data_IF_660351415216
#
_entry.id   IF_660351415216
#
_cell.length_a   1.000
_cell.length_b   1.000
_cell.length_c   1.000
_cell.angle_alpha   90.00
_cell.angle_beta   90.00
_cell.angle_gamma   90.00
#
_symmetry.space_group_name_H-M   'P 1'
#
loop_
_entity.id
_entity.type
_entity.pdbx_description
1 polymer ?
#
# COMPACT_ATOMS: atom_id res chain seq x y z
N UNK A 1 -48.70 16.81 -48.88
CA UNK A 1 -49.13 17.11 -47.64
C UNK A 1 -48.48 15.70 -46.84
N UNK A 2 -47.62 15.48 -46.28
CA UNK A 2 -46.10 14.77 -45.54
C UNK A 2 -46.69 15.60 -44.06
N UNK A 3 -47.12 14.15 -43.44
CA UNK A 3 -47.28 14.02 -42.05
C UNK A 3 -45.41 13.60 -41.28
N UNK A 4 -45.15 14.96 -40.38
CA UNK A 4 -44.19 14.05 -39.63
C UNK A 4 -43.98 13.39 -38.58
N UNK A 5 -43.17 12.16 -39.00
CA UNK A 5 -42.95 10.90 -37.75
C UNK A 5 -42.30 11.60 -36.32
N UNK A 6 -42.81 11.84 -35.50
CA UNK A 6 -42.67 11.32 -34.30
C UNK A 6 -41.15 11.21 -33.62
N UNK A 7 -39.57 11.42 -33.49
CA UNK A 7 -38.37 10.77 -32.92
C UNK A 7 -38.82 10.84 -31.31
N UNK A 8 -38.97 9.92 -30.77
CA UNK A 8 -39.34 9.95 -29.63
C UNK A 8 -37.76 8.69 -28.80
N UNK A 9 -36.80 9.58 -28.81
CA UNK A 9 -35.43 9.16 -28.17
C UNK A 9 -35.52 8.99 -26.87
N UNK A 10 -35.48 7.97 -26.20
CA UNK A 10 -35.45 8.14 -24.76
C UNK A 10 -34.18 8.25 -24.55
N UNK A 11 -34.44 9.47 -23.53
CA UNK A 11 -32.78 9.81 -23.04
C UNK A 11 -32.71 8.71 -22.00
N UNK A 12 -31.50 8.37 -21.96
CA UNK A 12 -30.48 7.49 -20.86
C UNK A 12 -29.93 8.51 -19.79
N UNK A 13 -30.73 8.51 -18.70
CA UNK A 13 -30.58 8.93 -17.59
C UNK A 13 -28.75 8.26 -17.56
N UNK A 14 -27.87 9.02 -17.26
CA UNK A 14 -26.83 8.65 -16.63
C UNK A 14 -26.57 8.08 -15.50
N UNK A 15 -26.47 6.85 -15.18
CA UNK A 15 -26.66 6.23 -13.88
C UNK A 15 -25.07 6.96 -13.43
N UNK A 16 -25.33 7.56 -12.25
CA UNK A 16 -24.00 7.58 -11.32
C UNK A 16 -23.46 6.61 -10.56
N UNK A 17 -22.11 6.32 -11.49
CA UNK A 17 -20.85 5.24 -10.82
C UNK A 17 -20.45 6.17 -9.52
N UNK A 18 -20.58 5.51 -8.47
CA UNK A 18 -19.89 5.73 -6.93
C UNK A 18 -18.82 4.36 -7.31
N UNK A 19 -17.46 4.67 -7.27
CA UNK A 19 -16.76 3.73 -7.48
C UNK A 19 -15.05 4.37 -6.18
N UNK A 20 -14.29 3.49 -5.25
CA UNK A 20 -13.36 3.66 -4.88
C UNK A 20 -12.16 3.39 -5.63
N UNK A 21 -11.00 4.14 -5.67
CA UNK A 21 -10.03 3.71 -6.24
C UNK A 21 -8.86 2.56 -5.25
N UNK A 22 -8.32 2.04 -6.37
CA UNK A 22 -7.64 0.98 -6.27
C UNK A 22 -6.37 1.31 -4.88
N UNK A 23 -6.25 2.12 -4.28
CA UNK A 23 -4.81 2.09 -3.59
C UNK A 23 -5.59 2.26 -2.06
N UNK A 24 -7.09 2.24 -2.06
CA UNK A 24 -7.48 1.63 -0.42
C UNK A 24 -7.84 0.07 -0.69
N UNK A 25 -7.28 -0.66 -1.81
CA UNK A 25 -7.90 -1.93 -1.93
C UNK A 25 -6.71 -3.18 -1.31
N UNK A 26 -5.40 -2.75 -1.27
CA UNK A 26 -4.14 -3.60 -1.50
C UNK A 26 -4.13 -3.37 0.28
N UNK A 27 -5.14 -3.93 1.26
CA UNK A 27 -5.25 -3.76 2.34
C UNK A 27 -4.27 -4.95 3.26
N UNK A 28 -4.25 -5.72 2.90
CA UNK A 28 -3.08 -7.36 3.22
C UNK A 28 -2.28 -7.53 3.18
N UNK A 29 -2.19 -7.81 1.82
CA UNK A 29 -0.77 -7.92 1.19
C UNK A 29 0.22 -6.84 1.26
N UNK A 30 -0.35 -5.51 1.47
CA UNK A 30 0.42 -4.63 2.25
C UNK A 30 0.52 -4.38 3.62
N UNK A 31 -0.67 -5.33 4.60
CA UNK A 31 -0.11 -5.12 6.15
C UNK A 31 0.76 -6.53 6.64
N UNK A 32 0.75 -7.42 5.90
CA UNK A 32 2.15 -8.46 6.13
C UNK A 32 3.61 -7.99 5.53
N UNK A 33 3.54 -7.33 4.52
CA UNK A 33 4.55 -7.04 3.92
C UNK A 33 4.71 -5.35 4.54
N UNK A 34 3.35 -4.86 5.16
CA UNK A 34 3.68 -3.16 6.39
C UNK A 34 3.95 -3.93 7.55
N UNK A 35 3.73 -5.18 8.00
CA UNK A 35 3.99 -5.28 9.13
C UNK A 35 6.02 -5.82 9.08
N UNK A 36 6.09 -6.13 7.94
CA UNK A 36 7.41 -6.45 8.31
C UNK A 36 7.98 -5.71 7.26
N UNK A 37 7.26 -4.32 7.53
CA UNK A 37 7.92 -3.19 6.13
C UNK A 37 7.65 -1.75 7.55
N UNK A 38 6.72 -2.14 8.43
CA UNK A 38 6.88 -1.29 9.78
C UNK A 38 8.12 -1.92 10.83
N UNK A 39 8.84 -1.49 10.36
CA UNK A 39 9.93 -1.77 11.16
C UNK A 39 9.54 -0.95 12.95
N UNK A 40 8.97 -1.69 13.59
CA UNK A 40 9.48 -1.36 14.99
C UNK A 40 10.44 -0.50 15.28
N UNK A 41 10.24 0.50 16.32
CA UNK A 41 10.82 0.90 16.96
C UNK A 41 12.36 0.00 17.37
N UNK A 42 13.35 0.07 17.06
CA UNK A 42 15.19 -0.82 17.03
C UNK A 42 14.68 -1.14 18.72
N UNK A 43 13.89 -0.74 19.32
CA UNK A 43 13.74 -1.55 20.68
C UNK A 43 12.89 -3.10 21.16
N UNK A 44 12.06 -3.20 19.48
CA UNK A 44 11.32 -4.18 19.75
C UNK A 44 11.69 -5.39 18.74
N UNK A 45 13.02 -5.48 18.35
CA UNK A 45 13.43 -6.65 17.59
C UNK A 45 14.67 -7.68 18.11
N UNK A 46 14.05 -7.45 19.82
CA UNK A 46 14.87 -8.08 20.64
C UNK A 46 13.89 -8.06 21.91
N UNK A 47 12.49 -8.22 21.76
CA UNK A 47 11.57 -7.83 23.35
C UNK A 47 11.72 -9.75 23.51
N UNK A 48 12.02 -10.14 25.23
CA UNK A 48 11.96 -11.50 25.59
C UNK A 48 10.68 -11.51 26.11
N UNK A 49 9.87 -10.04 26.39
CA UNK A 49 8.82 -9.55 27.12
C UNK A 49 8.30 -8.73 26.23
N UNK A 50 6.28 -8.70 26.85
CA UNK A 50 5.94 -7.72 26.45
C UNK A 50 6.48 -6.27 26.90
N UNK A 51 5.87 -5.13 26.19
CA UNK A 51 6.14 -3.70 26.45
C UNK A 51 5.86 -3.49 27.75
N UNK A 52 6.16 -2.70 28.42
CA UNK A 52 6.28 -2.41 29.86
C UNK A 52 4.95 -1.44 29.74
N UNK A 53 5.17 -0.66 28.48
CA UNK A 53 3.89 0.26 28.50
C UNK A 53 3.13 0.14 27.31
N UNK A 54 1.75 0.53 27.14
CA UNK A 54 1.06 0.47 26.33
C UNK A 54 1.56 1.81 25.69
N UNK A 55 1.14 1.76 24.46
CA UNK A 55 1.13 2.98 22.97
C UNK A 55 0.30 3.54 22.26
N UNK A 56 -0.48 4.52 22.31
CA UNK A 56 -1.67 4.86 21.64
C UNK A 56 -0.95 5.93 20.91
N UNK A 57 -1.93 5.75 19.24
CA UNK A 57 -1.25 6.96 18.49
C UNK A 57 -3.07 7.05 17.72
N UNK A 58 -3.10 8.39 17.33
CA UNK A 58 -3.30 9.21 16.08
C UNK A 58 -2.64 8.99 14.95
N UNK A 59 -3.43 9.00 13.79
CA UNK A 59 -2.42 9.79 12.33
C UNK A 59 -3.65 10.30 11.74
N UNK A 60 -3.29 11.04 10.59
CA UNK A 60 -4.32 11.75 10.06
C UNK A 60 -3.46 11.66 8.46
N UNK A 61 -4.46 11.59 7.51
CA UNK A 61 -3.84 11.68 6.00
C UNK A 61 -4.37 12.82 5.25
N UNK A 62 -3.64 13.20 4.45
CA UNK A 62 -4.56 14.25 3.22
C UNK A 62 -3.93 14.11 2.25
N UNK A 63 -4.53 12.97 0.86
CA UNK A 63 -3.78 12.78 -0.45
C UNK A 63 -4.43 13.54 -1.56
N UNK A 64 -3.86 14.36 -2.31
CA UNK A 64 -4.41 14.31 -3.81
C UNK A 64 -3.43 14.05 -4.61
N UNK A 65 -4.03 13.42 -5.38
CA UNK A 65 -3.23 13.21 -7.10
C UNK A 65 -3.73 14.33 -8.26
N UNK A 66 -3.12 13.96 -9.40
CA UNK A 66 -3.29 15.25 -9.93
C UNK A 66 -2.91 14.42 -11.57
N UNK A 67 -3.62 14.79 -12.59
CA UNK A 67 -3.02 14.45 -14.21
C UNK A 67 -3.17 15.79 -14.75
N UNK A 68 -2.07 15.85 -15.75
CA UNK A 68 -2.07 17.26 -15.97
C UNK A 68 -3.58 18.01 -16.41
N UNK A 69 -3.46 19.64 -15.70
CA UNK A 69 -4.73 20.67 -15.61
C UNK A 69 -5.39 20.14 -15.00
N UNK A 70 -5.71 18.58 -14.27
CA UNK A 70 -6.68 18.87 -12.70
C UNK A 70 -6.75 18.02 -12.02
N UNK A 71 -6.71 18.50 -10.88
CA UNK A 71 -6.79 17.54 -9.79
C UNK A 71 -8.31 15.98 -9.69
N UNK A 72 -7.85 15.41 -9.08
CA UNK A 72 -8.29 14.05 -9.61
C UNK A 72 -8.92 13.36 -8.22
N UNK A 73 -8.04 12.98 -7.57
CA UNK A 73 -8.74 12.06 -6.59
C UNK A 73 -8.18 12.65 -4.87
N UNK A 74 -9.13 13.19 -4.16
CA UNK A 74 -8.57 13.21 -2.81
C UNK A 74 -9.16 12.22 -1.29
N UNK A 75 -7.74 11.66 -1.19
CA UNK A 75 -8.00 10.89 0.23
C UNK A 75 -7.87 11.52 1.43
N UNK A 76 -8.84 11.50 2.07
CA UNK A 76 -8.59 12.10 3.96
C UNK A 76 -8.82 10.54 4.59
N UNK A 77 -8.05 10.06 5.60
CA UNK A 77 -7.58 8.92 6.46
C UNK A 77 -7.58 9.72 8.12
N UNK A 78 -7.82 8.55 8.69
CA UNK A 78 -7.94 8.86 10.06
C UNK A 78 -7.70 7.39 10.23
N UNK A 79 -6.30 7.38 11.28
CA UNK A 79 -6.12 6.43 11.95
C UNK A 79 -5.94 6.05 14.04
N UNK A 80 -6.53 5.33 14.00
CA UNK A 80 -6.34 5.04 15.66
C UNK A 80 -5.51 3.95 15.97
N UNK A 81 -4.65 4.12 16.28
CA UNK A 81 -3.30 2.61 17.04
C UNK A 81 -3.22 2.69 18.72
N UNK A 82 -3.54 1.32 19.07
CA UNK A 82 -3.27 0.87 20.43
C UNK A 82 -2.70 -0.22 20.41
N UNK A 83 -1.55 -0.21 21.09
CA UNK A 83 -1.04 -1.36 21.42
C UNK A 83 -0.63 -1.31 23.12
N UNK A 84 -1.08 -3.23 24.09
CA UNK A 84 -0.69 -2.75 25.43
C UNK A 84 -0.69 -4.34 26.10
N UNK A 85 0.62 -3.96 26.52
CA UNK A 85 0.30 -5.18 27.42
C UNK A 85 -0.39 -5.86 27.82
N UNK A 86 -0.67 -7.14 28.05
CA UNK A 86 -1.42 -8.04 28.88
C UNK A 86 -0.98 -8.46 29.91
N UNK A 87 -0.17 -8.88 29.67
CA UNK A 87 0.81 -9.26 30.82
C UNK A 87 2.72 -9.38 30.55
N UNK A 88 3.24 -9.95 31.32
CA UNK A 88 4.97 -10.04 31.08
C UNK A 88 5.15 -10.83 29.21
N UNK A 89 4.21 -11.61 28.89
CA UNK A 89 4.23 -12.73 28.15
C UNK A 89 3.72 -12.29 26.77
N UNK A 90 2.46 -11.64 26.87
CA UNK A 90 1.31 -10.89 26.00
C UNK A 90 1.09 -9.55 25.94
N UNK A 91 1.00 -8.99 24.70
CA UNK A 91 0.33 -8.17 24.00
C UNK A 91 -0.56 -8.07 23.49
N UNK A 92 -1.70 -6.95 23.38
CA UNK A 92 -2.91 -6.83 21.87
C UNK A 92 -2.86 -5.76 21.36
N UNK A 93 -2.56 -5.94 20.30
CA UNK A 93 -2.21 -4.42 19.20
C UNK A 93 -3.25 -4.32 18.61
N UNK A 94 -3.69 -3.09 18.24
CA UNK A 94 -5.21 -2.69 17.17
C UNK A 94 -4.89 -1.86 16.50
N UNK A 95 -5.46 -1.48 15.09
CA UNK A 95 -5.49 0.05 14.36
C UNK A 95 -7.18 0.20 13.93
N UNK A 96 -7.64 0.79 14.00
CA UNK A 96 -8.87 1.25 13.16
C UNK A 96 -8.63 2.68 12.42
N UNK A 97 -8.97 2.04 11.18
CA UNK A 97 -8.87 3.11 10.01
C UNK A 97 -10.12 3.45 9.56
N UNK A 98 -10.42 4.99 9.21
CA UNK A 98 -11.75 5.16 8.55
C UNK A 98 -10.68 5.97 7.45
N UNK A 99 -11.34 6.40 6.17
CA UNK A 99 -10.76 6.85 5.22
C UNK A 99 -12.00 7.31 4.00
N UNK A 100 -12.11 8.27 3.52
CA UNK A 100 -13.12 9.12 2.91
C UNK A 100 -12.18 9.50 1.47
N UNK A 101 -12.41 9.12 -0.09
CA UNK A 101 -12.19 8.94 -0.87
C UNK A 101 -13.22 10.34 -1.62
N UNK A 102 -12.91 11.21 -2.38
CA UNK A 102 -13.54 11.99 -3.11
C UNK A 102 -12.61 12.47 -4.46
N UNK A 103 -13.35 12.38 -5.90
CA UNK A 103 -12.75 12.93 -7.15
C UNK A 103 -13.33 12.43 -7.93
N UNK A 104 -12.64 12.45 -9.09
CA UNK A 104 -12.96 11.90 -10.59
C UNK A 104 -12.25 10.90 -10.95
N UNK A 105 -13.15 10.09 -11.81
CA UNK A 105 -11.82 8.99 -12.56
C UNK A 105 -10.66 9.69 -14.23
N UNK A 106 -10.00 8.90 -14.06
CA UNK A 106 -9.02 9.58 -15.42
C UNK A 106 -10.01 10.08 -16.35
N UNK A 107 -9.60 11.60 -17.40
CA UNK A 107 -10.56 11.64 -18.37
C UNK A 107 -9.72 10.97 -19.51
N UNK A 108 -9.43 10.24 -19.92
CA UNK A 108 -8.98 9.68 -21.06
C UNK A 108 -9.72 8.19 -21.16
N UNK A 109 -9.99 7.55 -20.38
CA UNK A 109 -10.90 6.32 -20.47
C UNK A 109 -12.81 6.92 -20.31
N UNK A 110 -13.30 7.89 -20.38
CA UNK A 110 -14.10 8.36 -20.82
C UNK A 110 -14.38 9.71 -20.93
N UNK A 111 -15.03 10.25 -21.61
CA UNK A 111 -15.45 11.67 -21.90
C UNK A 111 -16.67 12.03 -20.78
N UNK A 112 -16.86 11.87 -19.62
CA UNK A 112 -17.44 12.28 -18.41
C UNK A 112 -16.69 12.16 -17.33
N UNK A 113 -16.60 12.85 -16.37
CA UNK A 113 -15.45 13.06 -14.89
C UNK A 113 -16.82 12.87 -14.15
N UNK A 114 -16.61 11.61 -13.40
CA UNK A 114 -17.47 11.17 -12.95
C UNK A 114 -16.88 11.50 -11.57
N UNK A 115 -17.82 12.29 -10.61
CA UNK A 115 -17.36 12.20 -9.18
C UNK A 115 -18.01 10.78 -8.63
N UNK A 116 -16.84 10.92 -7.47
CA UNK A 116 -16.66 9.12 -6.85
C UNK A 116 -16.65 9.61 -5.80
N UNK A 117 -17.70 9.23 -4.25
CA UNK A 117 -17.22 9.16 -3.14
C UNK A 117 -17.32 8.04 -2.68
N UNK A 118 -16.78 7.35 -1.89
CA UNK A 118 -16.66 6.11 -1.12
C UNK A 118 -16.14 6.05 0.36
N UNK A 119 -16.61 5.63 1.35
CA UNK A 119 -15.97 5.60 2.68
C UNK A 119 -15.33 4.08 2.67
N UNK A 120 -14.32 4.25 3.71
CA UNK A 120 -13.94 2.99 3.94
C UNK A 120 -13.55 2.72 5.77
N UNK A 121 -14.36 1.75 6.54
CA UNK A 121 -13.86 1.56 7.21
C UNK A 121 -12.71 0.02 7.50
N UNK A 122 -11.78 0.23 8.40
CA UNK A 122 -10.89 -0.92 8.61
C UNK A 122 -10.79 -0.74 9.77
N UNK A 123 -10.69 -2.26 10.31
CA UNK A 123 -10.33 -2.89 11.91
C UNK A 123 -8.81 -3.66 11.49
N UNK A 124 -7.83 -3.72 12.65
CA UNK A 124 -7.05 -4.55 12.38
C UNK A 124 -7.15 -5.04 13.85
N UNK A 125 -6.56 -6.18 14.06
CA UNK A 125 -6.24 -6.47 15.73
C UNK A 125 -5.31 -7.94 15.89
N UNK A 126 -3.94 -7.60 16.92
CA UNK A 126 -3.39 -8.85 16.86
C UNK A 126 -3.03 -9.28 18.10
N UNK A 127 -2.64 -10.16 18.05
CA UNK A 127 -2.05 -10.82 20.42
C UNK A 127 -0.85 -11.36 19.36
N UNK A 128 -0.03 -10.88 20.45
CA UNK A 128 1.37 -11.29 20.27
C UNK A 128 1.76 -12.13 21.36
N UNK A 129 1.62 -13.59 21.44
CA UNK A 129 2.82 -13.85 22.73
C UNK A 129 4.30 -13.94 22.73
N UNK A 130 5.31 -13.83 23.59
CA UNK A 130 6.42 -13.36 23.90
C UNK A 130 6.73 -14.89 24.41
N UNK A 131 8.36 -15.34 24.00
CA UNK A 131 9.27 -16.43 24.52
C UNK A 131 10.31 -15.46 24.70
N UNK A 132 11.51 -16.98 25.82
CA UNK A 132 12.83 -16.15 25.42
C UNK A 132 13.43 -15.47 24.47
N UNK A 133 13.57 -16.48 23.46
CA UNK A 133 14.52 -16.04 22.13
C UNK A 133 13.29 -16.01 21.13
N UNK A 134 11.91 -15.42 21.13
CA UNK A 134 10.90 -15.11 20.06
C UNK A 134 9.92 -14.79 20.45
N UNK A 135 8.72 -14.83 19.17
CA UNK A 135 7.42 -14.21 19.40
C UNK A 135 6.77 -15.24 18.44
N UNK A 136 5.70 -15.04 18.77
CA UNK A 136 4.18 -16.08 18.03
C UNK A 136 2.96 -14.37 17.86
N UNK A 137 2.58 -14.35 16.97
CA UNK A 137 1.62 -13.10 16.92
C UNK A 137 0.46 -13.77 15.56
N UNK A 138 -0.70 -13.82 16.32
CA UNK A 138 -1.96 -14.10 15.53
C UNK A 138 -2.42 -12.63 15.51
N UNK A 139 -2.97 -12.49 14.04
CA UNK A 139 -3.70 -11.26 13.28
C UNK A 139 -5.19 -11.09 12.85
N UNK A 140 -5.66 -10.30 12.58
CA UNK A 140 -7.05 -10.67 12.47
C UNK A 140 -7.68 -9.26 11.85
N UNK A 141 -8.30 -8.90 10.82
CA UNK A 141 -8.42 -7.85 9.70
C UNK A 141 -9.80 -7.92 9.20
N UNK A 142 -10.66 -6.69 9.35
CA UNK A 142 -12.03 -6.63 8.54
C UNK A 142 -11.82 -5.39 7.58
N UNK A 143 -11.81 -5.42 6.34
CA UNK A 143 -12.27 -4.05 5.40
C UNK A 143 -13.12 -3.94 5.13
N UNK A 144 -14.07 -2.63 5.44
CA UNK A 144 -15.53 -2.40 4.46
C UNK A 144 -15.85 -1.00 3.47
N UNK A 145 -16.11 -1.27 2.46
CA UNK A 145 -16.35 -0.23 1.98
C UNK A 145 -18.30 -0.57 1.08
N UNK A 146 -18.61 0.02 0.33
CA UNK A 146 -19.55 0.08 0.17
C UNK A 146 -19.90 -1.12 -1.02
N UNK A 147 -18.88 -1.22 -1.63
CA UNK A 147 -18.98 -2.50 -2.96
C UNK A 147 -17.36 -3.67 -2.27
N UNK A 148 -17.04 -3.40 -1.65
CA UNK A 148 -15.99 -4.62 -0.78
C UNK A 148 -15.78 -4.72 0.15
N UNK A 149 -15.64 -5.78 0.44
CA UNK A 149 -15.80 -6.64 1.90
C UNK A 149 -14.55 -7.11 1.55
N UNK A 150 -13.38 -7.23 2.70
CA UNK A 150 -12.36 -7.90 2.67
C UNK A 150 -11.99 -8.40 3.92
N UNK A 151 -11.67 -9.52 4.56
CA UNK A 151 -11.34 -10.04 5.54
C UNK A 151 -10.25 -11.15 5.61
N UNK A 152 -9.45 -10.82 6.44
CA UNK A 152 -8.33 -11.61 6.84
C UNK A 152 -7.74 -12.25 8.07
N UNK A 153 -6.97 -13.01 7.82
CA UNK A 153 -5.98 -13.70 9.14
C UNK A 153 -4.70 -13.88 8.64
N UNK A 154 -3.74 -13.89 10.18
CA UNK A 154 -2.36 -14.10 9.70
C UNK A 154 -1.33 -14.97 10.90
N UNK A 155 -0.54 -15.39 10.90
CA UNK A 155 0.03 -16.04 12.17
C UNK A 155 1.67 -15.84 11.63
N UNK A 156 2.45 -15.02 12.27
CA UNK A 156 3.43 -14.47 12.33
C UNK A 156 4.70 -14.95 13.53
N UNK A 157 6.10 -15.78 13.25
CA UNK A 157 6.58 -16.15 14.16
C UNK A 157 8.04 -15.81 14.41
N UNK A 158 9.13 -15.44 15.04
CA UNK A 158 10.41 -14.73 14.90
C UNK A 158 11.05 -15.73 15.87
N UNK A 159 12.33 -15.97 15.79
CA UNK A 159 13.20 -16.92 16.73
C UNK A 159 14.63 -16.05 16.60
N UNK A 160 15.14 -15.40 17.63
CA UNK A 160 16.53 -14.96 17.44
C UNK A 160 17.31 -16.45 18.05
N UNK A 161 19.05 -15.78 17.66
CA UNK A 161 19.93 -16.45 18.41
C UNK A 161 19.80 -16.40 19.84
N UNK A 162 20.53 -16.90 20.69
CA UNK A 162 20.92 -16.86 21.75
C UNK A 162 22.12 -15.53 21.67
N UNK A 163 22.96 -15.45 21.43
CA UNK A 163 23.56 -13.55 20.67
C UNK A 163 22.48 -12.11 20.59
N UNK A 164 21.06 -13.09 20.18
CA UNK A 164 19.98 -11.77 19.45
C UNK A 164 20.67 -11.00 18.44
N UNK A 165 21.99 -11.43 17.91
CA UNK A 165 22.56 -10.90 17.06
C UNK A 165 22.00 -11.48 15.66
N UNK A 166 21.18 -12.41 15.49
CA UNK A 166 20.44 -13.13 13.82
C UNK A 166 18.84 -13.47 14.57
N UNK A 167 18.05 -12.64 14.00
CA UNK A 167 16.53 -13.13 14.02
C UNK A 167 16.15 -13.73 12.65
N UNK A 168 15.56 -15.00 12.84
CA UNK A 168 14.20 -15.65 11.93
C UNK A 168 13.01 -15.15 11.80
N UNK A 169 12.46 -15.21 10.93
CA UNK A 169 11.00 -14.56 10.95
C UNK A 169 10.57 -15.53 9.66
N UNK A 170 8.96 -15.66 9.99
CA UNK A 170 8.37 -16.66 8.79
C UNK A 170 7.00 -16.08 9.20
N UNK A 171 5.97 -15.72 8.18
CA UNK A 171 4.46 -15.47 8.29
C UNK A 171 3.58 -16.27 7.16
N UNK A 172 2.04 -16.04 7.63
CA UNK A 172 1.26 -16.99 6.21
C UNK A 172 0.12 -15.87 6.57
N UNK A 173 -0.16 -15.39 5.87
CA UNK A 173 -1.58 -14.65 5.68
C UNK A 173 -2.71 -15.32 4.70
N UNK A 174 -3.98 -15.02 5.24
CA UNK A 174 -5.19 -15.13 4.32
C UNK A 174 -5.88 -14.24 4.26
N UNK A 175 -6.54 -14.22 3.26
CA UNK A 175 -7.55 -12.78 2.53
C UNK A 175 -8.38 -13.68 2.00
N UNK A 176 -9.58 -12.92 2.30
CA UNK A 176 -11.19 -13.55 1.45
C UNK A 176 -11.98 -12.24 1.00
N UNK A 177 -12.04 -11.52 -0.07
CA UNK A 177 -12.76 -10.82 -0.46
C UNK A 177 -14.07 -10.89 -1.41
N UNK A 178 -14.97 -9.88 -0.91
CA UNK A 178 -16.45 -9.74 -1.40
C UNK A 178 -16.38 -9.00 -2.09
N UNK A 179 -16.58 -8.69 -3.37
CA UNK A 179 -17.00 -7.62 -4.55
C UNK A 179 -18.13 -7.83 -5.09
N UNK A 180 -18.77 -6.62 -4.92
CA UNK A 180 -20.24 -5.77 -5.50
C UNK A 180 -20.62 -4.91 -5.59
N UNK A 181 -19.74 -4.39 -6.82
CA UNK A 181 -19.96 -2.91 -7.10
C UNK A 181 -21.16 -2.39 -7.83
N UNK A 182 -20.81 -1.34 -7.54
CA UNK A 182 -22.47 -0.33 -7.34
C UNK A 182 -23.01 -0.24 -8.96
N UNK A 183 -22.03 -0.20 -10.02
CA UNK A 183 -22.67 -0.14 -11.29
C UNK A 183 -23.65 -1.42 -11.63
N UNK A 184 -23.36 -2.35 -10.80
CA UNK A 184 -24.09 -3.82 -11.18
C UNK A 184 -23.11 -4.75 -12.13
N UNK A 185 -22.13 -4.03 -12.88
CA UNK A 185 -21.23 -4.68 -13.81
C UNK A 185 -20.99 -6.27 -13.60
N UNK A 186 -20.28 -6.72 -12.74
CA UNK A 186 -20.22 -8.21 -12.04
C UNK A 186 -21.16 -8.08 -10.56
N UNK A 187 -21.35 -9.27 -10.16
CA UNK A 187 -22.42 -9.46 -9.04
C UNK A 187 -21.78 -11.05 -8.74
N UNK A 188 -21.66 -11.01 -7.32
CA UNK A 188 -20.95 -12.28 -5.97
C UNK A 188 -19.75 -11.90 -6.40
N UNK A 189 -18.77 -11.57 -6.90
CA UNK A 189 -17.46 -11.86 -7.26
C UNK A 189 -16.34 -12.27 -5.66
N UNK A 190 -15.81 -12.81 -6.36
CA UNK A 190 -14.54 -12.98 -4.84
C UNK A 190 -13.17 -13.30 -5.42
N UNK A 191 -12.41 -13.11 -4.36
CA UNK A 191 -10.89 -13.13 -4.51
C UNK A 191 -10.46 -13.79 -3.08
N UNK A 192 -9.62 -14.56 -3.38
CA UNK A 192 -8.85 -15.31 -1.97
C UNK A 192 -7.20 -14.84 -2.63
N UNK A 193 -6.36 -14.65 -1.78
CA UNK A 193 -5.09 -14.36 -1.25
C UNK A 193 -4.50 -15.17 -0.01
N UNK A 194 -3.53 -15.91 -1.00
CA UNK A 194 -2.74 -16.80 0.60
C UNK A 194 -0.93 -15.62 -0.10
N UNK A 195 -0.68 -15.18 1.58
CA UNK A 195 0.50 -14.79 0.99
C UNK A 195 1.48 -15.45 2.54
N UNK A 196 3.03 -15.40 1.92
CA UNK A 196 4.15 -16.18 3.04
C UNK A 196 4.95 -15.48 3.03
N UNK A 197 6.03 -15.02 3.86
CA UNK A 197 6.78 -14.43 4.21
C UNK A 197 7.78 -15.49 4.79
N UNK A 198 9.41 -15.47 4.40
CA UNK A 198 10.58 -15.45 5.46
C UNK A 198 11.39 -14.99 5.68
N UNK A 199 12.29 -14.37 6.18
CA UNK A 199 12.95 -13.14 6.90
C UNK A 199 14.15 -14.00 7.44
N UNK A 200 15.39 -12.74 7.38
CA UNK A 200 16.68 -13.15 8.16
C UNK A 200 17.00 -11.36 8.69
N UNK A 201 17.14 -11.10 9.69
CA UNK A 201 17.63 -9.79 10.27
C UNK A 201 19.26 -10.21 10.82
N UNK A 202 19.83 -9.31 10.60
CA UNK A 202 21.52 -9.98 11.26
C UNK A 202 22.36 -8.50 11.78
N UNK A 203 22.50 -8.50 12.83
CA UNK A 203 23.33 -7.40 13.23
C UNK A 203 24.76 -7.51 12.76
N UNK A 204 25.11 -7.05 12.24
CA UNK A 204 26.76 -7.23 11.72
C UNK A 204 27.78 -6.79 12.81
N UNK A 205 27.39 -5.07 12.89
CA UNK A 205 28.08 -4.40 14.01
C UNK A 205 27.16 -3.35 14.65
N UNK A 206 27.56 -3.23 15.87
CA UNK A 206 26.81 -2.33 16.79
C UNK A 206 25.79 -0.65 16.07
N UNK A 207 26.80 -1.02 14.66
CA UNK A 207 25.95 0.20 13.78
C UNK A 207 25.34 -0.54 12.70
N UNK A 208 25.62 -1.41 12.28
CA UNK A 208 24.76 -2.06 10.95
C UNK A 208 24.41 -3.18 11.47
N UNK A 209 22.51 -3.11 10.89
CA UNK A 209 21.66 -4.06 10.99
C UNK A 209 21.50 -4.10 9.32
N UNK A 210 21.18 -5.19 8.80
CA UNK A 210 20.94 -6.31 7.12
C UNK A 210 19.58 -6.75 7.77
N UNK A 211 18.60 -6.60 6.96
CA UNK A 211 17.29 -7.31 6.78
C UNK A 211 16.81 -7.96 5.27
N UNK A 212 16.53 -9.40 5.29
CA UNK A 212 16.64 -10.36 4.00
C UNK A 212 15.32 -10.78 3.96
N UNK A 213 13.96 -10.45 3.49
CA UNK A 213 12.89 -10.90 3.19
C UNK A 213 12.40 -11.60 1.91
N UNK A 214 12.02 -13.01 1.96
CA UNK A 214 11.27 -13.60 0.91
C UNK A 214 9.95 -13.68 0.90
N UNK A 215 9.13 -12.52 -0.22
CA UNK A 215 7.57 -13.18 0.09
C UNK A 215 6.90 -13.94 -1.21
N UNK A 216 6.22 -14.60 -0.77
CA UNK A 216 5.39 -15.32 -1.70
C UNK A 216 3.61 -15.40 -2.09
N UNK A 217 2.98 -14.48 -2.74
CA UNK A 217 1.82 -14.11 -2.86
C UNK A 217 1.03 -15.11 -4.11
N UNK A 218 0.06 -15.59 -3.79
CA UNK A 218 -0.56 -17.04 -4.63
C UNK A 218 -2.72 -16.22 -4.42
N UNK A 219 -2.85 -15.76 -5.20
CA UNK A 219 -4.34 -15.30 -5.55
C UNK A 219 -5.00 -15.71 -6.85
N UNK A 220 -6.37 -15.92 -6.38
CA UNK A 220 -7.59 -16.70 -7.00
C UNK A 220 -8.81 -16.18 -7.03
N UNK A 221 -9.84 -15.24 -8.18
CA UNK A 221 -10.81 -14.73 -8.28
C UNK A 221 -10.66 -13.55 -9.39
N UNK A 222 -11.73 -12.44 -8.67
CA UNK A 222 -11.78 -11.56 -9.73
C UNK A 222 -10.63 -9.89 -9.27
N UNK A 223 -9.69 -10.27 -9.97
CA UNK A 223 -8.68 -9.23 -10.12
C UNK A 223 -8.97 -7.78 -11.34
N UNK A 224 -9.58 -7.67 -11.85
CA UNK A 224 -10.04 -6.78 -12.78
C UNK A 224 -10.75 -5.47 -12.15
N UNK A 225 -10.93 -3.85 -12.62
CA UNK A 225 -11.22 -3.22 -11.81
C UNK A 225 -12.97 -2.84 -12.63
N UNK A 226 -14.06 -3.22 -12.08
CA UNK A 226 -15.15 -2.72 -12.71
C UNK A 226 -15.58 -1.53 -12.33
N UNK A 227 -14.94 -0.61 -12.23
CA UNK A 227 -15.55 0.73 -13.04
C UNK A 227 -14.62 1.43 -14.23
N UNK A 228 -13.58 0.62 -14.59
CA UNK A 228 -12.89 0.90 -15.48
C UNK A 228 -13.67 -0.50 -17.18
N UNK A 229 -13.78 0.38 -17.89
CA UNK A 229 -14.26 -0.06 -19.25
C UNK A 229 -12.61 -1.10 -19.81
N UNK A 230 -13.40 -2.47 -20.28
CA UNK A 230 -12.31 -3.18 -20.92
C UNK A 230 -11.23 -3.24 -20.05
N UNK A 231 -11.69 -3.69 -18.90
CA UNK A 231 -10.29 -3.92 -18.10
C UNK A 231 -10.89 -5.52 -17.46
N UNK A 232 -10.60 -6.56 -18.04
CA UNK A 232 -10.06 -7.62 -18.09
C UNK A 232 -9.03 -8.13 -17.72
N UNK A 233 -8.88 -9.06 -16.31
CA UNK A 233 -7.18 -9.25 -16.27
C UNK A 233 -7.24 -11.12 -15.30
N UNK A 234 -6.15 -11.77 -16.05
CA UNK A 234 -6.28 -13.35 -15.42
C UNK A 234 -6.97 -13.51 -13.89
N UNK A 235 -7.65 -14.49 -13.67
CA UNK A 235 -8.25 -14.63 -12.57
C UNK A 235 -7.11 -15.37 -11.40
N UNK A 236 -6.20 -15.89 -11.65
CA UNK A 236 -4.87 -15.90 -11.41
C UNK A 236 -3.86 -15.08 -10.94
N UNK A 237 -3.37 -14.59 -9.51
CA UNK A 237 -1.68 -13.97 -10.14
C UNK A 237 -1.00 -14.47 -8.71
N UNK A 238 0.09 -15.15 -9.43
CA UNK A 238 0.94 -14.93 -8.18
C UNK A 238 2.10 -14.48 -8.61
N UNK A 239 3.00 -13.71 -7.09
CA UNK A 239 4.02 -12.80 -7.15
C UNK A 239 5.03 -13.16 -6.15
N UNK A 240 6.31 -13.06 -6.46
CA UNK A 240 7.30 -12.70 -5.54
C UNK A 240 8.06 -11.73 -5.25
N UNK A 241 8.61 -11.77 -3.78
CA UNK A 241 9.34 -10.12 -3.67
C UNK A 241 10.41 -10.67 -2.67
N UNK A 242 11.33 -9.83 -3.45
CA UNK A 242 12.67 -9.88 -2.30
C UNK A 242 12.58 -8.43 -1.69
N UNK A 243 12.91 -8.50 -0.48
CA UNK A 243 13.33 -7.10 -0.14
C UNK A 243 14.67 -7.09 0.86
N UNK A 244 15.58 -6.31 0.60
CA UNK A 244 16.54 -5.95 1.58
C UNK A 244 16.93 -4.69 1.87
N UNK A 245 16.96 -4.42 3.35
CA UNK A 245 17.32 -3.38 3.93
C UNK A 245 18.69 -3.35 4.77
N UNK A 246 19.43 -2.10 4.66
CA UNK A 246 20.34 -1.84 5.76
C UNK A 246 20.17 -0.61 6.17
N UNK A 247 20.32 -0.63 7.62
CA UNK A 247 20.82 0.18 8.94
C UNK A 247 21.94 0.60 9.19
N UNK A 248 22.51 1.70 8.67
CA UNK A 248 23.49 2.10 9.49
C UNK A 248 23.51 3.26 10.48
N UNK A 249 24.22 3.79 11.55
CA UNK A 249 23.84 4.92 12.02
C UNK A 249 25.61 5.09 12.22
N UNK A 250 25.82 6.62 11.95
CA UNK A 250 26.63 7.54 11.62
C UNK A 250 26.96 8.18 13.27
N UNK A 251 27.87 8.05 13.71
CA UNK A 251 28.67 8.40 15.16
C UNK A 251 29.28 9.86 14.58
N UNK A 252 28.86 10.53 13.63
CA UNK A 252 29.83 11.60 13.75
C UNK A 252 28.20 12.61 13.81
N UNK A 253 27.35 12.48 13.41
CA UNK A 253 26.24 12.72 13.37
C UNK A 253 25.14 12.78 14.41
N UNK A 254 25.30 11.41 14.83
CA UNK A 254 24.58 10.26 15.40
C UNK A 254 22.96 10.36 14.75
N UNK A 255 23.06 10.50 13.41
CA UNK A 255 21.86 10.31 12.56
C UNK A 255 22.02 8.82 12.34
N UNK A 256 20.97 8.25 11.76
CA UNK A 256 20.78 6.64 10.74
C UNK A 256 20.38 6.63 9.25
N UNK A 257 21.40 6.48 8.14
CA UNK A 257 21.35 6.27 6.92
C UNK A 257 20.24 4.92 6.92
N UNK A 258 19.09 5.08 6.38
CA UNK A 258 18.23 3.53 6.25
C UNK A 258 18.46 3.70 4.53
N UNK A 259 18.53 2.16 3.93
CA UNK A 259 18.68 2.36 2.35
C UNK A 259 17.43 0.94 2.49
N UNK A 260 16.85 0.86 1.62
CA UNK A 260 16.16 -0.14 1.35
C UNK A 260 16.24 -0.31 -0.71
N UNK A 261 16.16 -1.97 -0.75
CA UNK A 261 15.48 -2.25 -2.19
C UNK A 261 14.70 -3.26 -2.21
N UNK A 262 13.64 -3.52 -3.12
CA UNK A 262 12.81 -4.37 -3.42
C UNK A 262 12.61 -4.59 -4.61
N UNK A 263 12.96 -6.18 -5.28
CA UNK A 263 12.52 -6.39 -5.93
C UNK A 263 10.70 -7.20 -6.06
N UNK A 264 10.66 -6.81 -7.16
CA UNK A 264 8.64 -8.05 -6.91
C UNK A 264 8.51 -8.28 -8.93
N UNK A 265 8.40 -9.93 -8.96
CA UNK A 265 7.82 -10.35 -10.13
C UNK A 265 6.43 -10.92 -9.90
N UNK A 266 5.49 -10.96 -10.91
CA UNK A 266 4.44 -11.71 -11.04
C UNK A 266 4.33 -12.86 -12.12
N UNK A 267 3.20 -13.30 -12.32
CA UNK A 267 2.81 -14.21 -13.44
C UNK A 267 1.80 -13.17 -14.69
N UNK A 268 2.00 -11.98 -14.22
CA UNK A 268 1.25 -11.39 -15.15
C UNK A 268 2.19 -10.25 -16.11
N UNK A 269 3.62 -10.76 -16.00
CA UNK A 269 4.88 -10.04 -17.07
C UNK A 269 5.22 -8.94 -16.24
N UNK A 270 4.39 -8.43 -14.82
CA UNK A 270 5.33 -7.54 -13.93
C UNK A 270 6.43 -7.51 -13.14
N UNK A 271 7.48 -6.96 -13.83
CA UNK A 271 8.80 -7.21 -12.66
C UNK A 271 9.01 -5.35 -12.49
N UNK A 272 9.21 -5.47 -10.59
CA UNK A 272 9.33 -4.14 -10.29
C UNK A 272 10.17 -4.21 -9.47
N UNK A 273 11.04 -2.77 -9.66
CA UNK A 273 12.17 -2.07 -9.16
C UNK A 273 11.52 -0.93 -7.94
N UNK A 274 12.08 -1.13 -6.52
CA UNK A 274 12.37 -0.26 -5.32
C UNK A 274 13.10 0.10 -5.30
N UNK A 275 13.92 1.48 -4.62
CA UNK A 275 14.92 2.23 -3.80
C UNK A 275 14.30 3.16 -2.62
N UNK A 276 14.44 2.49 -1.89
CA UNK A 276 14.19 3.36 -0.73
C UNK A 276 15.44 4.41 0.16
N UNK A 277 15.63 5.52 0.24
CA UNK A 277 16.98 6.20 0.68
C UNK A 277 15.98 7.31 1.77
N UNK A 278 16.56 7.29 3.16
CA UNK A 278 16.12 8.39 3.90
C UNK A 278 16.84 7.96 5.70
N UNK A 279 17.64 9.55 5.84
CA UNK A 279 17.97 9.55 6.72
C UNK A 279 17.75 10.65 7.87
N UNK A 280 17.98 9.17 9.13
CA UNK A 280 17.40 9.98 10.06
C UNK A 280 18.11 11.30 11.02
N UNK A 281 17.57 12.54 11.49
CA UNK A 281 18.79 13.36 11.70
C UNK A 281 18.35 13.20 13.22
N UNK A 282 18.52 13.16 14.14
CA UNK A 282 18.10 13.48 15.81
C UNK A 282 18.82 15.58 15.99
N UNK A 283 18.45 16.34 16.16
CA UNK A 283 18.52 17.41 16.35
C UNK A 283 17.90 17.59 18.02
N UNK A 284 18.80 18.96 18.36
CA UNK A 284 18.35 19.61 19.72
C UNK A 284 17.32 19.85 19.87
N UNK A 285 17.12 19.42 21.78
CA UNK A 285 15.53 19.84 22.29
C UNK A 285 14.46 18.61 21.60
N UNK A 286 14.61 17.33 21.37
CA UNK A 286 13.96 16.77 20.75
C UNK A 286 13.46 16.75 19.67
N UNK A 287 13.60 17.08 18.31
CA UNK A 287 13.58 17.31 17.43
C UNK A 287 14.19 16.20 16.57
N UNK A 288 13.49 15.93 15.53
CA UNK A 288 13.89 14.87 14.40
C UNK A 288 13.62 15.12 12.88
N UNK A 289 14.58 15.26 11.91
CA UNK A 289 14.48 15.80 10.63
C UNK A 289 14.50 14.41 10.03
N UNK A 290 13.87 13.87 8.92
CA UNK A 290 14.02 12.41 8.11
C UNK A 290 13.78 13.31 6.35
N UNK A 291 14.73 13.22 5.43
CA UNK A 291 14.39 13.64 4.23
C UNK A 291 14.71 12.00 3.68
N UNK A 292 13.84 11.90 2.58
CA UNK A 292 13.32 10.55 1.90
C UNK A 292 13.56 10.48 0.63
N UNK A 293 13.98 9.46 0.20
CA UNK A 293 13.57 9.75 -1.38
C UNK A 293 13.15 8.44 -1.95
N UNK A 294 12.33 8.10 -2.58
CA UNK A 294 11.90 6.63 -3.50
C UNK A 294 12.38 6.69 -4.72
N UNK A 295 12.59 5.76 -5.56
CA UNK A 295 12.83 5.62 -6.93
C UNK A 295 12.12 4.08 -7.09
N UNK A 296 11.07 4.22 -8.26
CA UNK A 296 10.55 2.72 -8.39
C UNK A 296 10.26 2.97 -10.09
N UNK A 297 10.47 1.67 -10.52
CA UNK A 297 10.07 0.96 -12.08
C UNK A 297 9.56 0.02 -12.53
N UNK A 298 8.93 -0.14 -12.87
CA UNK A 298 8.18 -1.88 -12.99
C UNK A 298 7.67 -1.55 -14.93
N UNK A 299 8.13 -3.23 -15.20
CA UNK A 299 7.42 -3.60 -16.53
C UNK A 299 5.79 -3.11 -16.94
N UNK A 300 5.45 -3.40 -17.72
CA UNK A 300 3.63 -3.75 -18.46
C UNK A 300 3.64 -4.90 -17.82
N UNK A 301 2.49 -5.05 -18.10
CA UNK A 301 1.83 -6.80 -17.64
C UNK A 301 2.01 -6.48 -18.92
N UNK A 302 1.69 -8.63 -19.69
CA UNK A 302 1.50 -9.14 -20.48
C UNK A 302 0.60 -8.50 -21.57
N UNK A 303 -0.72 -8.36 -20.98
CA UNK A 303 -1.55 -7.82 -21.22
C UNK A 303 -2.44 -6.60 -21.13
N UNK A 304 -1.12 -5.71 -21.29
CA UNK A 304 -1.13 -4.01 -21.42
C UNK A 304 -1.14 -3.69 -22.43
N UNK A 305 -2.27 -2.72 -22.68
CA UNK A 305 -2.45 -2.35 -24.07
C UNK A 305 -2.34 -0.68 -23.88
N UNK A 306 -1.40 0.32 -24.64
CA UNK A 306 -1.49 1.84 -24.46
C UNK A 306 -2.87 2.09 -25.18
N UNK A 307 -3.28 3.37 -24.88
CA UNK A 307 -4.55 3.92 -25.12
C UNK A 307 -4.30 4.25 -26.38
N UNK A 308 -2.95 4.47 -26.77
CA UNK A 308 -3.55 4.99 -28.09
C UNK A 308 -3.53 4.20 -29.36
N UNK A 309 -3.19 2.38 -28.82
CA UNK A 309 -3.18 1.39 -29.24
C UNK A 309 -4.56 0.50 -29.52
N UNK A 310 -5.39 0.88 -28.71
CA UNK A 310 -6.52 0.73 -28.18
C UNK A 310 -8.20 1.18 -29.33
N UNK A 311 -8.35 0.15 -29.59
CA UNK A 311 -9.82 0.12 -30.73
C UNK A 311 -11.21 0.59 -29.97
N UNK A 312 -10.82 0.94 -28.92
CA UNK A 312 -11.73 1.56 -28.43
C UNK A 312 -13.01 2.65 -29.38
N UNK A 313 -14.11 2.72 -29.58
CA UNK A 313 -15.68 1.67 -28.82
C UNK A 313 -15.66 0.58 -29.78
N UNK A 314 -14.55 -0.02 -30.87
CA UNK A 314 -14.49 -0.99 -31.37
C UNK A 314 -13.39 -2.00 -31.04
N UNK A 315 -12.64 -1.54 -29.81
CA UNK A 315 -11.74 -3.03 -29.55
C UNK A 315 -12.24 -4.21 -30.08
N UNK A 316 -11.66 -5.14 -30.03
CA UNK A 316 -11.64 -6.40 -29.77
C UNK A 316 -11.83 -7.11 -28.65
N UNK A 317 -12.77 -6.91 -28.40
CA UNK A 317 -13.23 -8.03 -27.00
C UNK A 317 -12.31 -9.87 -27.63
N UNK A 318 -11.10 -9.06 -26.96
CA UNK A 318 -10.20 -10.26 -27.34
C UNK A 318 -10.81 -11.30 -26.52
N UNK A 319 -10.44 -12.52 -26.98
CA UNK A 319 -10.65 -13.79 -26.11
C UNK A 319 -9.70 -13.97 -25.63
N UNK A 320 -9.07 -12.97 -24.81
CA UNK A 320 -8.44 -13.13 -23.56
C UNK A 320 -7.94 -11.70 -22.62
N UNK A 321 -7.23 -12.06 -21.69
CA UNK A 321 -6.67 -10.25 -20.92
C UNK A 321 -6.79 -9.60 -21.30
N UNK A 322 -6.66 -8.49 -21.45
CA UNK A 322 -6.82 -7.01 -21.57
C UNK A 322 -6.93 -5.63 -20.61
N UNK A 323 -6.26 -4.74 -20.50
CA UNK A 323 -6.12 -4.07 -19.59
C UNK A 323 -5.22 -2.47 -20.66
N UNK A 324 -6.11 -1.78 -20.20
CA UNK A 324 -5.62 0.29 -20.52
C UNK A 324 -5.35 0.63 -19.17
N UNK A 325 -5.29 -0.17 -18.04
CA UNK A 325 -5.05 0.82 -16.88
C UNK A 325 -3.61 1.15 -16.74
N UNK A 326 -3.30 2.49 -16.03
CA UNK A 326 -1.64 2.61 -15.95
C UNK A 326 -1.27 1.94 -15.19
N UNK A 327 -1.67 1.52 -13.90
CA UNK A 327 -1.43 0.97 -12.88
C UNK A 327 -0.62 -0.63 -13.33
N UNK A 328 -0.59 -0.90 -14.31
CA UNK A 328 -0.33 -2.13 -15.04
C UNK A 328 0.30 -2.03 -16.15
N UNK A 329 0.79 -0.94 -16.61
CA UNK A 329 1.76 -0.04 -17.86
C UNK A 329 3.20 -0.08 -17.33
N UNK A 330 4.02 0.25 -18.10
CA UNK A 330 5.81 0.44 -18.18
C UNK A 330 5.54 1.81 -17.53
N UNK A 331 6.11 2.26 -16.22
CA UNK A 331 6.91 3.26 -16.19
C UNK A 331 8.01 3.69 -15.01
N UNK A 332 8.51 4.71 -14.75
CA UNK A 332 8.95 5.08 -13.38
C UNK A 332 8.30 5.73 -12.74
N UNK A 333 8.53 5.90 -11.21
CA UNK A 333 8.18 6.71 -10.22
C UNK A 333 9.20 7.45 -9.64
N UNK A 334 8.99 8.81 -8.65
CA UNK A 334 10.23 9.26 -8.06
C UNK A 334 9.36 9.87 -7.10
N UNK A 335 9.71 9.42 -5.52
CA UNK A 335 9.18 10.37 -5.00
C UNK A 335 10.50 10.84 -3.73
N UNK A 336 9.70 12.53 -3.30
CA UNK A 336 10.43 13.45 -2.56
C UNK A 336 9.80 13.58 -1.45
N UNK A 337 10.34 13.60 0.06
CA UNK A 337 9.77 13.51 1.28
C UNK A 337 10.38 14.27 2.43
N UNK A 338 10.05 14.74 3.50
CA UNK A 338 10.27 14.86 4.50
C UNK A 338 9.78 14.42 5.73
N UNK A 339 10.31 14.09 6.40
CA UNK A 339 9.37 13.91 8.01
C UNK A 339 9.78 15.08 9.19
N UNK A 340 9.47 15.44 9.77
CA UNK A 340 9.25 16.14 10.97
C UNK A 340 8.87 15.79 12.16
N UNK A 341 9.64 15.31 13.16
CA UNK A 341 9.32 15.18 14.59
C UNK A 341 9.43 15.47 15.48
N UNK A 342 8.82 15.73 16.88
CA UNK A 342 9.07 16.54 17.74
C UNK A 342 8.60 15.67 19.21
N UNK A 343 9.86 15.43 20.16
CA UNK A 343 9.72 14.81 21.34
C UNK A 343 9.14 16.19 21.97
N UNK A 344 7.98 15.88 22.65
CA UNK A 344 7.07 16.95 23.44
C UNK A 344 6.85 16.37 25.50
N UNK A 345 8.26 16.76 26.03
CA UNK A 345 8.10 15.93 27.30
C UNK A 345 8.52 14.76 27.46
N UNK A 346 8.35 14.04 28.24
CA UNK A 346 8.96 12.29 27.96
C UNK A 346 7.97 11.15 27.09
N UNK A 347 6.91 11.91 27.25
CA UNK A 347 5.38 10.82 26.55
C UNK A 347 5.03 11.02 25.06
N UNK A 348 5.12 12.59 24.94
CA UNK A 348 4.70 12.71 23.73
C UNK A 348 5.20 12.63 22.20
N UNK A 349 4.93 12.40 21.17
CA UNK A 349 5.19 12.56 20.15
C UNK A 349 4.58 12.78 18.76
N UNK A 350 4.91 13.88 18.26
CA UNK A 350 4.23 14.73 17.20
C UNK A 350 5.36 14.32 15.90
N UNK A 351 4.39 14.03 15.20
CA UNK A 351 5.31 14.16 13.68
C UNK A 351 4.26 14.75 12.49
N UNK A 352 4.82 14.83 11.64
CA UNK A 352 4.53 15.73 10.01
C UNK A 352 5.45 15.12 9.21
N UNK A 353 4.18 14.88 8.10
CA UNK A 353 4.68 14.10 6.88
C UNK A 353 5.12 14.62 5.72
N UNK A 354 5.61 14.99 4.78
CA UNK A 354 5.43 15.84 2.96
C UNK A 354 5.86 14.99 2.48
N UNK A 355 5.45 14.37 1.44
CA UNK A 355 5.62 13.57 0.62
C UNK A 355 4.73 14.22 -1.16
N UNK A 356 5.78 14.36 -2.20
CA UNK A 356 5.50 15.03 -3.62
C UNK A 356 6.32 13.35 -4.65
N UNK A 357 4.75 12.80 -4.59
CA UNK A 357 4.92 11.86 -5.97
C UNK A 357 5.12 12.20 -7.32
N UNK A 358 6.02 11.76 -8.39
CA UNK A 358 5.74 11.61 -10.09
C UNK A 358 6.03 11.07 -10.58
N UNK A 359 5.44 10.56 -11.65
CA UNK A 359 5.15 8.78 -12.30
C UNK A 359 5.07 9.32 -13.76
N UNK A 360 5.99 8.48 -14.63
CA UNK A 360 6.55 9.16 -15.57
C UNK A 360 6.81 8.18 -16.34
N UNK A 361 6.61 7.50 -17.79
CA UNK A 361 6.98 6.67 -19.17
C UNK A 361 8.56 6.75 -18.97
N UNK A 362 8.91 7.70 -19.30
CA UNK A 362 10.32 8.24 -19.54
C UNK A 362 11.44 8.05 -18.46
N UNK A 363 10.89 7.55 -17.38
CA UNK A 363 11.57 7.35 -16.24
C UNK A 363 11.62 5.77 -15.43
N UNK A 364 10.99 5.18 -16.45
CA UNK A 364 11.29 3.54 -16.09
C UNK A 364 12.86 3.56 -16.16
N UNK A 365 13.86 3.18 -15.55
CA UNK A 365 14.94 2.43 -15.46
C UNK A 365 15.17 1.91 -16.61
N UNK A 366 14.68 0.30 -16.44
CA UNK A 366 14.89 -1.18 -17.05
C UNK A 366 13.93 -1.13 -18.84
N UNK A 367 14.62 -0.33 -19.55
CA UNK A 367 13.38 -0.85 -21.20
C UNK A 367 12.66 0.48 -21.27
N UNK A 368 11.70 0.61 -22.35
CA UNK A 368 10.86 1.62 -22.61
C UNK A 368 9.55 1.70 -21.47
N UNK A 369 9.05 2.45 -21.14
CA UNK A 369 8.18 2.73 -20.92
C UNK A 369 6.96 2.81 -21.60
N UNK A 370 5.55 2.72 -21.02
CA UNK A 370 4.55 2.65 -22.18
C UNK A 370 4.80 4.02 -23.28
N UNK A 371 3.88 3.95 -23.87
CA UNK A 371 3.49 4.76 -25.33
C UNK A 371 2.73 5.57 -24.56
N UNK A 372 2.37 6.58 -24.38
CA UNK A 372 0.59 7.50 -24.04
C UNK A 372 0.34 7.76 -23.03
N UNK A 373 1.54 7.26 -21.92
CA UNK A 373 0.95 7.42 -20.53
C UNK A 373 1.08 8.69 -19.97
N UNK A 374 -0.21 9.13 -19.71
CA UNK A 374 -0.35 10.29 -19.16
C UNK A 374 0.74 10.73 -17.79
N UNK A 375 1.28 11.59 -17.78
CA UNK A 375 1.94 12.14 -16.39
C UNK A 375 0.82 12.02 -15.02
N UNK A 376 1.99 11.67 -14.13
CA UNK A 376 0.68 11.60 -13.09
C UNK A 376 1.46 11.99 -11.53
N UNK A 377 0.83 12.94 -10.78
CA UNK A 377 1.57 13.17 -9.80
C UNK A 377 0.41 13.19 -8.58
N UNK A 378 1.15 13.34 -7.39
CA UNK A 378 0.59 13.23 -5.79
C UNK A 378 1.12 14.46 -4.87
N UNK A 379 0.40 14.39 -4.09
CA UNK A 379 1.01 15.32 -2.72
C UNK A 379 0.62 14.25 -1.55
N UNK A 380 1.02 14.11 -0.27
CA UNK A 380 0.51 13.68 0.72
C UNK A 380 0.93 14.70 2.20
N UNK A 381 0.44 14.70 3.12
CA UNK A 381 0.27 15.23 3.98
C UNK A 381 0.12 14.21 5.00
N UNK A 382 0.70 13.84 6.31
CA UNK A 382 0.45 13.06 7.35
C UNK A 382 0.94 13.51 8.70
N UNK A 383 -0.30 14.14 9.64
CA UNK A 383 0.21 14.57 11.10
C UNK A 383 -0.20 13.19 11.84
N UNK A 384 1.31 12.89 12.89
CA UNK A 384 0.84 12.11 13.68
C UNK A 384 1.07 12.39 14.95
N UNK A 385 0.64 11.45 16.18
CA UNK A 385 0.46 11.90 17.63
C UNK A 385 0.36 10.89 18.55
N UNK A 386 1.60 10.34 19.19
CA UNK A 386 1.70 8.80 20.07
C UNK A 386 2.23 9.41 21.29
N UNK A 387 1.60 8.76 22.18
CA UNK A 387 2.13 8.75 23.98
C UNK A 387 2.10 7.12 24.22
N UNK A 388 2.57 6.60 24.96
CA UNK A 388 3.34 5.52 25.85
C UNK A 388 2.23 5.93 27.08
N UNK A 389 1.68 5.19 27.84
CA UNK A 389 0.93 4.72 28.93
C UNK A 389 0.99 3.82 29.77
#
# INVERSE_FOLDING_TARGET
>A
MQTPVPTDNPRVKPIAHDGAPWFARQSVETALLAGAMALPLAGLLHAESAPERGLIGLKYLDYLDSQPGEPRIQVRAKALLLMTPISSDWSIGGTLTSDAISGASPSYQSSALTRMHDERHAAEGDLTRYFPNGTLTLGASLSSEADYLSRGVSAQATRSSESKNTTWSAGIGFNSDSINPTNGVVRNERKKVTTTLVGLTQVLTPRDIVQINLGHSSGKGYFSDPYKFADERPRDKTGNTLTLRWNHHMQTTEGSARMGYRFYRDNWGIAAHTVDLAYVQPLAQGWTVTPLIRLYSQSAADFYVPAAQSSYPFAPFTTGPYSEDQRVSAFGARTFGIKVAKQIGPDWLLDLKFEQYGQRAAWRMFGAGSPDLAPFNARSVQLGMSRPF
#
